data_IF_954265111188
#
_entry.id   IF_954265111188
#
_cell.length_a   1.000
_cell.length_b   1.000
_cell.length_c   1.000
_cell.angle_alpha   90.00
_cell.angle_beta   90.00
_cell.angle_gamma   90.00
#
_symmetry.space_group_name_H-M   'P 1'
#
loop_
_entity.id
_entity.type
_entity.pdbx_description
1 polymer ?
#
# COMPACT_ATOMS: atom_id res chain seq x y z
N UNK A 1 -7.19 9.51 -18.83
CA UNK A 1 -6.18 8.88 -19.24
C UNK A 1 -4.86 9.70 -18.23
N UNK A 2 -4.14 8.52 -17.76
CA UNK A 2 -3.02 8.89 -17.10
C UNK A 2 -1.93 10.16 -17.40
N UNK A 3 -1.75 10.89 -16.36
CA UNK A 3 -0.30 12.62 -16.62
C UNK A 3 0.44 11.82 -17.48
N UNK A 4 1.39 11.18 -17.39
CA UNK A 4 2.54 10.51 -18.76
C UNK A 4 2.15 10.51 -20.00
N UNK A 5 0.84 9.95 -20.10
CA UNK A 5 0.49 9.50 -21.53
C UNK A 5 0.02 10.92 -22.17
N UNK A 6 -1.01 11.58 -21.40
CA UNK A 6 -1.08 12.57 -21.57
C UNK A 6 -0.36 13.93 -22.11
N UNK A 7 0.86 13.82 -21.68
CA UNK A 7 1.83 14.53 -21.79
C UNK A 7 2.80 14.03 -22.93
N UNK A 8 2.87 12.66 -23.43
CA UNK A 8 3.28 12.11 -24.90
C UNK A 8 2.49 12.57 -25.92
N UNK A 9 1.35 12.66 -25.53
CA UNK A 9 0.24 13.14 -26.89
C UNK A 9 0.84 14.78 -26.95
N UNK A 10 0.89 15.47 -25.92
CA UNK A 10 1.03 16.58 -26.25
C UNK A 10 2.16 17.20 -26.51
N UNK A 11 3.24 16.68 -26.49
CA UNK A 11 4.48 16.27 -26.87
C UNK A 11 4.58 16.08 -29.10
N UNK A 12 3.60 14.74 -28.84
CA UNK A 12 3.34 14.39 -30.13
C UNK A 12 2.65 15.87 -31.06
N UNK A 13 1.80 16.59 -30.36
CA UNK A 13 1.08 17.38 -30.96
C UNK A 13 2.37 18.81 -31.00
N UNK A 14 2.79 19.41 -29.91
CA UNK A 14 4.11 20.31 -30.75
C UNK A 14 4.79 19.76 -31.57
N UNK A 15 5.71 18.60 -31.98
CA UNK A 15 5.82 18.20 -33.07
C UNK A 15 4.92 18.28 -34.41
N UNK A 16 3.99 18.39 -34.15
CA UNK A 16 2.85 18.51 -35.76
C UNK A 16 2.57 19.87 -35.44
N UNK A 17 2.67 20.62 -35.14
CA UNK A 17 2.65 22.14 -34.61
C UNK A 17 4.37 22.80 -35.54
N UNK A 18 5.72 22.05 -35.51
CA UNK A 18 6.89 22.20 -35.89
C UNK A 18 6.61 21.64 -36.84
N UNK A 19 6.07 20.60 -37.42
CA UNK A 19 5.65 20.20 -38.93
C UNK A 19 5.21 20.88 -39.80
N UNK A 20 3.75 21.92 -39.38
CA UNK A 20 3.10 22.68 -40.07
C UNK A 20 4.18 23.51 -40.78
N UNK A 21 5.03 24.29 -39.59
CA UNK A 21 5.87 25.36 -39.84
C UNK A 21 6.83 25.20 -40.86
N UNK A 22 7.62 23.89 -41.40
CA UNK A 22 8.10 23.04 -42.52
C UNK A 22 7.89 23.28 -43.53
N UNK A 23 6.13 22.23 -43.23
CA UNK A 23 5.35 22.19 -44.57
C UNK A 23 5.15 23.75 -45.47
N UNK A 24 4.71 24.64 -44.69
CA UNK A 24 4.67 25.96 -45.07
C UNK A 24 6.10 26.19 -46.07
N UNK A 25 7.10 26.42 -45.26
CA UNK A 25 8.82 26.43 -46.00
C UNK A 25 8.87 25.68 -46.96
N UNK A 26 8.67 24.48 -47.35
CA UNK A 26 8.69 23.40 -48.32
C UNK A 26 8.02 23.89 -49.16
N UNK A 27 6.23 24.07 -49.11
CA UNK A 27 5.42 25.19 -49.89
C UNK A 27 6.19 26.66 -50.48
N UNK A 28 6.23 27.32 -49.51
CA UNK A 28 6.90 28.50 -50.28
C UNK A 28 7.98 28.83 -50.99
N UNK A 29 8.69 26.90 -51.06
CA UNK A 29 10.71 26.61 -51.94
C UNK A 29 9.65 25.96 -53.18
N UNK A 30 8.76 26.01 -53.24
CA UNK A 30 7.97 24.67 -54.36
C UNK A 30 8.70 23.52 -54.64
N UNK A 31 8.86 23.03 -53.25
CA UNK A 31 9.31 21.59 -52.78
C UNK A 31 8.26 20.95 -52.42
N UNK A 32 6.84 20.81 -53.07
CA UNK A 32 6.03 19.94 -52.91
C UNK A 32 6.03 18.42 -52.54
N UNK A 33 7.16 17.64 -53.21
CA UNK A 33 7.02 16.41 -52.45
C UNK A 33 7.66 16.37 -51.29
N UNK A 34 9.01 16.90 -50.18
CA UNK A 34 9.31 17.19 -49.28
C UNK A 34 7.67 17.60 -48.23
N UNK A 35 6.96 18.38 -49.07
CA UNK A 35 5.82 18.96 -48.12
C UNK A 35 4.83 17.64 -48.08
N UNK A 36 4.93 17.01 -49.03
CA UNK A 36 3.62 15.75 -49.23
C UNK A 36 4.38 14.90 -48.12
N UNK A 37 5.04 14.83 -48.16
CA UNK A 37 5.75 13.57 -47.51
C UNK A 37 5.81 13.87 -45.93
N UNK A 38 5.73 15.18 -45.76
CA UNK A 38 5.83 15.64 -43.84
C UNK A 38 3.69 15.73 -43.75
N UNK A 39 3.52 15.60 -45.08
CA UNK A 39 1.88 16.04 -44.56
C UNK A 39 1.40 14.40 -44.22
N UNK A 40 2.36 13.49 -44.98
CA UNK A 40 1.95 12.02 -44.52
C UNK A 40 2.24 11.86 -43.46
N UNK A 41 3.33 11.73 -43.01
CA UNK A 41 3.93 11.60 -41.44
C UNK A 41 3.22 12.38 -40.41
N UNK A 42 2.39 13.60 -40.68
CA UNK A 42 1.92 14.55 -39.71
C UNK A 42 0.04 13.75 -39.95
N UNK A 43 0.02 13.06 -40.95
CA UNK A 43 -1.59 11.87 -40.77
C UNK A 43 -1.21 10.58 -39.48
N UNK A 44 -0.10 10.01 -39.95
CA UNK A 44 0.13 9.29 -39.79
C UNK A 44 0.67 9.24 -37.90
N UNK A 45 1.59 10.30 -37.41
CA UNK A 45 1.20 10.57 -36.22
C UNK A 45 0.00 11.33 -35.42
N UNK A 46 -1.01 12.12 -36.47
CA UNK A 46 -2.24 12.50 -35.80
C UNK A 46 -3.09 10.74 -35.32
N UNK A 47 -3.31 9.66 -36.41
CA UNK A 47 -3.21 8.58 -36.53
C UNK A 47 -3.30 7.49 -35.18
N UNK A 48 -2.02 7.90 -35.05
CA UNK A 48 -1.66 7.57 -33.73
C UNK A 48 -2.02 7.86 -32.55
N UNK A 49 -2.12 9.24 -32.26
CA UNK A 49 -2.68 10.07 -31.18
C UNK A 49 -4.08 9.42 -31.11
N UNK A 50 -4.83 9.23 -32.06
CA UNK A 50 -6.25 8.99 -31.63
C UNK A 50 -6.29 7.18 -31.56
N UNK A 51 -5.25 6.77 -31.74
CA UNK A 51 -6.00 5.01 -31.33
C UNK A 51 -5.38 5.11 -29.98
N UNK A 52 -4.27 5.94 -29.61
CA UNK A 52 -4.09 6.13 -28.14
C UNK A 52 -5.38 6.61 -27.31
N UNK A 53 -5.55 7.74 -27.45
CA UNK A 53 -6.92 8.01 -26.68
C UNK A 53 -7.52 7.22 -26.89
N UNK A 54 -8.34 6.73 -27.98
CA UNK A 54 -9.43 5.42 -28.29
C UNK A 54 -8.80 4.06 -27.16
N UNK A 55 -7.86 3.48 -27.08
CA UNK A 55 -7.55 2.84 -25.99
C UNK A 55 -7.97 2.96 -24.87
N UNK A 56 -7.49 4.28 -24.61
CA UNK A 56 -7.48 4.83 -22.96
C UNK A 56 -8.82 5.29 -22.71
N UNK A 57 -9.68 6.01 -23.48
CA UNK A 57 -11.25 6.37 -22.98
C UNK A 57 -12.47 5.29 -23.80
N UNK A 58 -13.02 6.06 -23.06
CA UNK A 58 -14.55 5.24 -23.61
C UNK A 58 -14.70 5.74 -24.48
N UNK A 59 -15.98 4.94 -25.26
CA UNK A 59 -16.16 5.05 -26.97
C UNK A 59 -16.97 6.37 -27.25
N UNK A 60 -17.00 7.50 -26.44
CA UNK A 60 -17.25 8.89 -26.99
C UNK A 60 -16.98 10.21 -27.10
N UNK A 61 -15.70 10.27 -26.69
CA UNK A 61 -14.39 11.06 -26.72
C UNK A 61 -14.05 12.08 -27.90
N UNK A 62 -14.98 13.01 -27.85
CA UNK A 62 -15.05 14.41 -28.71
C UNK A 62 -13.83 14.68 -29.38
N UNK A 63 -12.83 14.70 -28.84
CA UNK A 63 -11.40 14.54 -29.29
C UNK A 63 -10.99 14.27 -30.66
N UNK A 64 -11.32 12.48 -30.41
CA UNK A 64 -11.06 11.66 -31.82
C UNK A 64 -12.24 12.34 -32.45
N UNK A 65 -13.14 12.79 -33.05
CA UNK A 65 -14.03 13.72 -34.13
C UNK A 65 -13.41 15.12 -34.65
N UNK A 66 -12.27 15.37 -34.04
CA UNK A 66 -11.10 16.39 -33.75
C UNK A 66 -10.22 16.07 -34.72
N UNK A 67 -9.48 15.08 -34.56
CA UNK A 67 -8.38 14.03 -34.99
C UNK A 67 -8.92 13.57 -36.22
N UNK A 68 -9.87 13.60 -36.30
CA UNK A 68 -11.08 13.03 -37.93
C UNK A 68 -11.26 13.83 -38.92
N UNK A 69 -11.35 15.02 -38.59
CA UNK A 69 -11.22 16.33 -39.52
C UNK A 69 -10.50 16.92 -39.70
N UNK A 70 -9.24 16.97 -38.58
CA UNK A 70 -7.85 17.14 -39.10
C UNK A 70 -6.84 15.95 -40.22
N UNK A 71 -7.18 14.89 -40.00
CA UNK A 71 -7.02 13.69 -41.12
C UNK A 71 -7.29 14.01 -42.86
N UNK A 72 -8.74 14.51 -42.39
CA UNK A 72 -9.33 14.96 -43.56
C UNK A 72 -9.04 16.01 -43.77
N UNK A 73 -8.36 17.18 -43.22
CA UNK A 73 -7.88 18.08 -43.66
C UNK A 73 -6.21 18.51 -44.47
N UNK A 74 -5.69 17.45 -43.92
CA UNK A 74 -4.54 16.93 -44.21
C UNK A 74 -4.30 16.27 -45.60
N UNK A 75 -4.95 14.79 -45.63
CA UNK A 75 -5.66 14.53 -47.08
C UNK A 75 -5.92 15.72 -48.24
N UNK A 76 -6.98 16.39 -48.04
CA UNK A 76 -7.13 17.37 -48.91
C UNK A 76 -6.55 18.22 -49.30
N UNK A 77 -5.09 18.56 -48.39
CA UNK A 77 -3.88 19.39 -48.78
C UNK A 77 -3.17 18.58 -49.36
N UNK A 78 -2.76 16.97 -48.91
CA UNK A 78 -2.15 16.01 -50.39
C UNK A 78 -2.58 16.11 -51.21
N UNK A 79 -4.18 15.95 -51.59
CA UNK A 79 -4.37 16.04 -52.85
C UNK A 79 -4.29 17.32 -53.28
N UNK A 80 -4.44 18.37 -52.72
CA UNK A 80 -4.31 19.75 -53.48
C UNK A 80 -2.93 20.03 -54.02
N UNK A 81 -2.19 19.69 -53.78
CA UNK A 81 -0.76 19.84 -53.92
C UNK A 81 -0.19 18.73 -54.60
N UNK A 82 -0.95 17.41 -55.22
CA UNK A 82 -0.21 16.62 -56.16
C UNK A 82 -1.24 17.50 -57.20
N UNK A 83 -2.62 17.24 -56.92
CA UNK A 83 -3.31 18.07 -58.31
C UNK A 83 -2.92 19.47 -58.96
N UNK A 84 -1.91 20.57 -58.25
CA UNK A 84 -1.56 21.71 -58.33
C UNK A 84 -2.73 22.74 -58.26
N UNK A 85 -3.52 22.77 -57.40
CA UNK A 85 -5.05 23.29 -57.29
C UNK A 85 -4.83 23.96 -55.95
N UNK A 86 -4.06 24.28 -55.12
CA UNK A 86 -3.48 25.38 -53.63
C UNK A 86 -2.33 25.23 -53.74
N UNK A 87 -1.49 26.75 -54.07
CA UNK A 87 -0.50 27.12 -54.16
C UNK A 87 -0.48 28.07 -52.48
N UNK A 88 -1.67 28.29 -52.10
CA UNK A 88 -1.24 29.70 -51.03
C UNK A 88 -1.15 28.85 -49.72
N UNK A 89 0.47 28.79 -49.47
CA UNK A 89 1.31 28.02 -48.39
C UNK A 89 0.59 29.18 -46.62
N UNK A 90 0.33 29.93 -46.92
CA UNK A 90 -0.37 30.92 -45.48
C UNK A 90 -1.19 30.34 -45.15
N UNK A 91 -2.56 30.05 -46.20
CA UNK A 91 -4.25 29.54 -46.02
C UNK A 91 -3.88 28.01 -45.74
N UNK A 92 -2.77 27.43 -46.40
CA UNK A 92 -2.35 26.10 -45.76
C UNK A 92 -2.60 25.95 -44.04
N UNK A 93 -1.05 26.75 -44.06
CA UNK A 93 -0.24 27.08 -42.42
C UNK A 93 -2.02 27.15 -41.33
N UNK A 94 -2.35 28.30 -41.84
CA UNK A 94 -3.12 28.72 -40.95
C UNK A 94 -4.65 27.83 -40.90
N UNK A 95 -4.98 26.92 -42.00
CA UNK A 95 -5.79 25.76 -41.39
C UNK A 95 -5.33 24.75 -40.58
N UNK A 96 -4.38 24.06 -40.82
CA UNK A 96 -3.74 23.27 -40.33
C UNK A 96 -3.62 23.68 -38.89
N UNK A 97 -2.85 24.70 -38.28
CA UNK A 97 -2.40 24.98 -37.10
C UNK A 97 -3.98 25.52 -36.51
N UNK A 98 -5.51 25.90 -36.80
CA UNK A 98 -6.55 26.10 -36.28
C UNK A 98 -6.97 24.70 -36.11
N UNK A 99 -7.12 23.56 -36.78
CA UNK A 99 -7.52 22.40 -36.43
C UNK A 99 -6.82 21.88 -35.50
N UNK A 100 -5.50 21.56 -35.49
CA UNK A 100 -4.66 21.34 -34.16
C UNK A 100 -4.58 22.12 -33.34
N UNK A 101 -4.36 23.38 -32.72
CA UNK A 101 -5.29 23.91 -31.72
C UNK A 101 -6.47 23.50 -31.37
N UNK A 102 -7.65 23.14 -32.10
CA UNK A 102 -9.00 22.61 -31.60
C UNK A 102 -8.55 21.24 -30.82
N UNK A 103 -7.71 20.69 -32.05
CA UNK A 103 -6.81 18.98 -30.75
C UNK A 103 -6.36 19.21 -29.39
N UNK A 104 -5.42 20.09 -29.61
CA UNK A 104 -4.73 20.56 -28.63
C UNK A 104 -5.47 20.70 -27.37
N UNK A 105 -6.14 21.79 -27.23
CA UNK A 105 -7.41 22.03 -26.38
C UNK A 105 -7.95 21.17 -26.10
N UNK A 106 -9.04 20.32 -26.68
CA UNK A 106 -9.35 19.26 -26.56
C UNK A 106 -9.32 18.12 -25.59
N UNK A 107 -7.85 17.71 -25.98
CA UNK A 107 -6.67 16.82 -25.01
C UNK A 107 -6.49 17.57 -23.89
N UNK A 108 -6.04 18.79 -23.67
CA UNK A 108 -5.63 19.59 -22.39
C UNK A 108 -7.46 19.82 -21.71
N UNK A 109 -8.65 20.13 -22.07
CA UNK A 109 -9.58 20.04 -21.62
C UNK A 109 -10.46 19.10 -21.39
N UNK A 110 -11.08 17.93 -22.31
CA UNK A 110 -11.70 17.17 -22.43
C UNK A 110 -11.69 15.76 -22.20
N UNK A 111 -10.09 15.48 -22.00
CA UNK A 111 -9.95 14.15 -21.18
C UNK A 111 -8.94 14.14 -20.13
N UNK A 112 -10.23 13.71 -19.18
CA UNK A 112 -9.67 14.29 -17.48
C UNK A 112 -8.45 13.22 -17.39
N UNK A 113 -7.00 13.51 -16.28
CA UNK A 113 -5.79 13.14 -15.73
C UNK A 113 -6.96 12.32 -14.97
N UNK A 114 -6.28 10.95 -15.26
CA UNK A 114 -6.92 9.84 -13.77
C UNK A 114 -5.52 9.65 -13.31
N UNK A 115 -5.66 9.58 -11.57
CA UNK A 115 -4.18 8.77 -11.30
C UNK A 115 -3.99 7.72 -11.18
N UNK A 116 -3.13 7.15 -11.35
CA UNK A 116 -2.70 5.54 -10.82
C UNK A 116 -1.98 5.59 -9.42
N UNK A 117 -3.05 4.73 -8.55
CA UNK A 117 -2.16 4.47 -7.02
C UNK A 117 -2.51 3.04 -6.78
N UNK A 118 -0.82 2.82 -6.73
CA UNK A 118 -1.08 0.87 -6.17
C UNK A 118 -0.24 0.77 -5.01
N UNK A 119 -0.51 0.03 -4.21
CA UNK A 119 -0.28 -0.91 -2.48
C UNK A 119 0.30 -2.15 -3.39
N UNK A 120 1.41 -2.12 -2.38
CA UNK A 120 2.40 -3.67 -2.29
C UNK A 120 2.05 -3.93 -1.30
N UNK A 121 1.34 -4.27 -0.53
CA UNK A 121 1.48 -5.40 0.58
C UNK A 121 2.07 -6.60 0.45
N UNK A 122 2.79 -7.33 1.31
CA UNK A 122 3.49 -8.15 1.37
C UNK A 122 2.43 -9.43 2.12
N UNK A 123 2.05 -8.82 3.00
CA UNK A 123 1.04 -9.76 3.93
C UNK A 123 -0.22 -9.56 4.73
N UNK A 124 -1.31 -10.58 4.26
CA UNK A 124 -2.70 -10.54 4.82
C UNK A 124 -2.85 -9.65 6.34
N UNK A 125 -2.52 -9.95 7.09
CA UNK A 125 -2.96 -10.01 8.40
C UNK A 125 -2.48 -8.70 8.50
N UNK A 126 -1.75 -7.65 8.03
CA UNK A 126 -0.73 -6.12 7.62
C UNK A 126 -1.33 -5.26 6.88
N UNK A 127 -2.51 -5.65 6.56
CA UNK A 127 -3.25 -4.75 5.20
C UNK A 127 -3.73 -4.01 5.52
N UNK A 128 -4.29 -4.42 7.08
CA UNK A 128 -5.02 -3.21 8.07
C UNK A 128 -4.41 -1.51 7.96
N UNK A 129 -2.95 -1.92 7.56
CA UNK A 129 -2.09 -0.69 7.76
C UNK A 129 -2.63 0.52 6.44
N UNK A 130 -3.04 -0.20 5.36
CA UNK A 130 -3.34 0.59 4.05
C UNK A 130 -4.91 0.26 3.29
N UNK A 131 -5.45 0.11 4.04
CA UNK A 131 -7.14 -0.35 3.97
C UNK A 131 -7.50 0.89 3.36
N UNK A 132 -7.60 1.92 4.66
CA UNK A 132 -8.67 2.75 5.01
C UNK A 132 -8.23 3.75 3.63
N UNK A 133 -6.29 4.26 3.04
CA UNK A 133 -6.31 4.74 1.85
C UNK A 133 -6.41 3.89 0.84
N UNK A 134 -6.78 2.83 0.54
CA UNK A 134 -6.87 1.94 -0.58
C UNK A 134 -8.32 2.42 -0.76
N UNK A 135 -9.75 2.18 0.39
CA UNK A 135 -10.75 2.22 0.18
C UNK A 135 -11.30 3.90 -0.31
N UNK A 136 -10.39 4.90 0.01
CA UNK A 136 -10.54 5.99 -0.24
C UNK A 136 -10.04 6.55 -1.68
N UNK A 137 -8.87 5.92 -2.04
CA UNK A 137 -8.64 5.91 -3.52
C UNK A 137 -9.47 5.06 -4.54
N UNK A 138 -10.38 4.06 -3.88
CA UNK A 138 -10.80 3.27 -5.28
C UNK A 138 -12.62 4.15 -5.01
N UNK A 139 -12.63 4.98 -3.83
CA UNK A 139 -14.41 6.10 -4.28
C UNK A 139 -14.04 7.23 -5.04
N UNK A 140 -12.74 7.37 -5.32
CA UNK A 140 -12.24 8.29 -5.97
C UNK A 140 -12.18 8.23 -7.58
N UNK A 141 -13.41 8.82 -8.43
CA UNK A 141 -13.95 8.43 -9.95
C UNK A 141 -12.78 8.81 -10.66
N UNK A 142 -11.77 9.98 -10.19
CA UNK A 142 -10.50 10.29 -11.20
C UNK A 142 -9.48 9.63 -10.49
N UNK A 143 -9.14 8.83 -9.50
CA UNK A 143 -7.91 7.61 -9.67
C UNK A 143 -8.95 6.03 -9.22
N UNK A 144 -7.90 5.71 -10.30
CA UNK A 144 -7.05 4.11 -10.83
C UNK A 144 -6.47 3.53 -9.32
N UNK A 145 -7.12 2.88 -8.52
CA UNK A 145 -6.67 2.21 -7.57
C UNK A 145 -6.43 0.67 -7.62
N UNK A 146 -5.61 0.27 -7.00
CA UNK A 146 -5.02 -1.17 -7.37
C UNK A 146 -4.23 -1.88 -5.86
N UNK A 147 -4.92 -2.51 -5.26
CA UNK A 147 -4.51 -3.53 -4.89
C UNK A 147 -3.61 -4.89 -5.59
N UNK A 148 -2.12 -4.82 -5.00
CA UNK A 148 -1.05 -5.97 -5.67
C UNK A 148 -0.61 -6.57 -4.69
N UNK A 149 -1.14 -7.52 -3.72
CA UNK A 149 -0.51 -8.27 -2.89
C UNK A 149 0.90 -9.17 -3.20
N UNK A 150 2.09 -8.90 -2.87
CA UNK A 150 3.11 -9.45 -3.33
C UNK A 150 3.78 -10.79 -2.68
N UNK A 151 4.73 -11.04 -3.23
CA UNK A 151 5.17 -12.41 -2.81
C UNK A 151 6.65 -12.41 -1.63
N UNK A 152 6.87 -13.18 -0.50
CA UNK A 152 8.13 -12.81 -0.04
C UNK A 152 8.39 -14.15 0.41
N UNK A 153 9.55 -13.91 0.59
CA UNK A 153 10.85 -15.50 1.26
C UNK A 153 10.78 -15.33 2.62
N UNK A 154 10.69 -16.43 3.16
CA UNK A 154 11.88 -16.85 4.36
C UNK A 154 13.10 -16.39 4.13
N UNK A 155 13.64 -16.15 5.04
CA UNK A 155 15.00 -15.66 5.69
C UNK A 155 16.06 -17.16 5.93
N UNK A 156 16.76 -17.81 5.33
CA UNK A 156 17.55 -18.44 5.82
C UNK A 156 18.78 -17.95 6.69
N UNK A 157 19.29 -18.89 7.65
CA UNK A 157 20.46 -18.48 8.50
C UNK A 157 21.35 -17.98 7.76
N UNK A 158 22.19 -17.99 6.82
CA UNK A 158 23.56 -17.88 6.16
C UNK A 158 22.76 -16.30 5.20
N UNK A 159 21.54 -15.86 5.42
CA UNK A 159 20.77 -14.75 4.27
C UNK A 159 20.42 -14.89 3.00
N UNK A 160 20.29 -16.42 2.76
CA UNK A 160 19.88 -16.87 1.25
C UNK A 160 18.00 -16.65 1.33
N UNK A 161 17.51 -16.68 0.15
CA UNK A 161 16.16 -16.81 0.58
C UNK A 161 15.69 -18.12 0.43
N UNK A 162 14.47 -18.34 1.56
CA UNK A 162 14.11 -19.86 1.47
C UNK A 162 12.55 -20.06 0.89
N UNK A 163 12.00 -20.53 1.59
CA UNK A 163 10.02 -21.10 1.01
C UNK A 163 9.56 -19.43 0.50
N UNK A 164 9.06 -19.38 -0.77
CA UNK A 164 8.59 -18.66 -1.30
C UNK A 164 6.79 -18.52 -0.54
N UNK A 165 6.54 -17.54 -0.06
CA UNK A 165 4.74 -17.29 0.54
C UNK A 165 4.19 -16.08 -0.56
N UNK A 166 2.70 -16.33 -0.66
CA UNK A 166 2.28 -15.37 -1.39
C UNK A 166 0.69 -15.85 -0.64
N UNK A 167 0.32 -14.26 0.00
CA UNK A 167 -1.15 -14.39 0.62
C UNK A 167 -2.54 -13.83 -0.11
N UNK A 168 -2.14 -13.22 -1.60
CA UNK A 168 -3.16 -12.92 -2.36
C UNK A 168 -4.46 -12.99 -1.37
N UNK A 169 -5.11 -14.43 -1.79
CA UNK A 169 -6.06 -15.22 -1.49
C UNK A 169 -6.66 -14.44 0.11
N UNK A 170 -5.98 -14.04 0.72
CA UNK A 170 -6.15 -14.19 1.99
C UNK A 170 -6.45 -13.07 2.60
N UNK A 171 -7.36 -11.91 1.61
CA UNK A 171 -7.53 -10.65 2.20
C UNK A 171 -8.89 -10.34 2.12
N UNK A 172 -9.96 -9.40 2.38
CA UNK A 172 -11.30 -9.41 2.94
C UNK A 172 -11.57 -9.30 1.46
N UNK A 173 -13.06 -9.67 1.18
CA UNK A 173 -13.78 -9.95 -0.21
C UNK A 173 -14.05 -8.81 -0.18
N UNK A 174 -13.94 -7.84 -0.14
CA UNK A 174 -14.38 -6.43 -0.54
C UNK A 174 -13.37 -5.42 -1.02
N UNK A 175 -12.13 -6.62 -1.05
CA UNK A 175 -10.77 -5.79 -1.75
C UNK A 175 -10.77 -6.42 -2.93
N UNK A 176 -10.27 -5.63 -4.22
CA UNK A 176 -10.17 -5.91 -5.32
C UNK A 176 -8.63 -6.43 -5.72
N UNK A 177 -8.30 -7.41 -5.52
CA UNK A 177 -6.66 -7.99 -5.86
C UNK A 177 -6.36 -7.88 -7.12
N UNK A 178 -5.62 -7.70 -7.43
CA UNK A 178 -4.59 -7.33 -8.77
C UNK A 178 -3.65 -8.64 -9.07
N UNK A 179 -3.15 -9.42 -9.71
CA UNK A 179 -2.53 -10.23 -9.76
C UNK A 179 -0.75 -9.51 -10.08
N UNK A 180 -0.17 -9.82 -8.90
CA UNK A 180 1.21 -9.37 -8.98
C UNK A 180 2.48 -9.89 -10.03
N UNK A 181 2.01 -10.89 -10.97
CA UNK A 181 2.79 -11.23 -12.24
C UNK A 181 1.89 -10.53 -13.33
N UNK A 182 0.64 -9.88 -13.26
CA UNK A 182 0.09 -9.17 -14.20
C UNK A 182 0.20 -7.61 -13.97
N UNK A 183 0.28 -7.01 -12.94
CA UNK A 183 0.57 -6.03 -12.78
C UNK A 183 2.14 -5.60 -12.91
N UNK A 184 2.50 -4.92 -13.80
CA UNK A 184 3.82 -4.49 -14.47
C UNK A 184 3.79 -2.76 -14.45
N UNK A 185 4.46 -2.39 -12.96
CA UNK A 185 4.64 -1.41 -12.83
C UNK A 185 6.30 -0.38 -13.38
N UNK A 186 6.70 -1.58 -13.89
CA UNK A 186 7.69 -0.65 -15.19
C UNK A 186 6.93 -0.09 -16.52
N UNK A 187 6.05 -0.40 -16.68
CA UNK A 187 5.59 -0.15 -18.01
C UNK A 187 4.56 0.63 -17.59
N UNK A 188 3.51 0.62 -16.52
CA UNK A 188 2.52 1.53 -15.98
C UNK A 188 3.04 2.83 -15.53
N UNK A 189 3.88 2.77 -15.00
CA UNK A 189 4.84 3.56 -14.30
C UNK A 189 4.01 4.69 -13.57
N UNK A 190 3.03 3.82 -12.00
CA UNK A 190 2.14 4.32 -11.42
C UNK A 190 2.31 5.83 -10.80
N UNK A 191 1.84 7.04 -10.51
CA UNK A 191 1.67 8.25 -9.76
C UNK A 191 2.24 7.78 -8.30
N UNK A 192 1.58 7.08 -8.14
CA UNK A 192 1.53 7.01 -6.07
C UNK A 192 2.11 5.16 -6.09
N UNK A 193 3.39 4.59 -5.44
CA UNK A 193 3.17 3.66 -4.42
C UNK A 193 3.07 3.54 -3.07
N UNK A 194 2.12 3.05 -2.98
CA UNK A 194 2.20 2.81 -1.25
C UNK A 194 2.96 1.30 -0.93
N UNK A 195 3.90 1.61 0.19
CA UNK A 195 4.46 0.25 0.63
C UNK A 195 4.55 0.12 2.28
N UNK A 196 4.15 -1.60 2.72
CA UNK A 196 4.59 -0.88 4.11
C UNK A 196 5.48 -1.93 5.23
N UNK A 197 5.65 -2.88 4.21
CA UNK A 197 6.92 -3.25 4.69
C UNK A 197 8.37 -2.56 4.14
N UNK A 198 9.07 -1.99 5.20
CA UNK A 198 10.47 -0.68 4.91
C UNK A 198 11.55 -1.56 4.61
N UNK A 199 11.75 -3.20 4.73
CA UNK A 199 13.38 -3.26 4.79
C UNK A 199 14.00 -3.95 3.72
N UNK A 200 13.47 -4.43 3.12
CA UNK A 200 13.70 -5.23 0.96
C UNK A 200 14.77 -5.92 1.71
N UNK A 201 16.04 -6.11 1.87
CA UNK A 201 16.48 -6.88 1.69
C UNK A 201 17.18 -7.74 3.37
N UNK A 202 17.48 -6.17 4.44
CA UNK A 202 17.43 -6.25 5.36
C UNK A 202 17.31 -6.71 6.55
N UNK A 203 15.85 -7.14 6.69
CA UNK A 203 15.54 -7.95 7.42
C UNK A 203 15.91 -9.46 7.88
N UNK A 204 15.97 -10.00 8.66
CA UNK A 204 16.74 -11.07 9.27
C UNK A 204 15.55 -12.36 9.19
N UNK A 205 14.08 -12.20 8.97
CA UNK A 205 13.19 -13.32 8.84
C UNK A 205 12.92 -13.51 7.50
N UNK A 206 12.43 -12.14 6.90
CA UNK A 206 11.41 -12.27 5.82
C UNK A 206 12.06 -11.48 4.62
N UNK A 207 12.12 -11.53 3.41
CA UNK A 207 12.29 -10.80 2.53
C UNK A 207 11.42 -10.71 1.62
N UNK A 208 10.69 -9.25 0.74
CA UNK A 208 9.99 -9.44 0.21
C UNK A 208 10.48 -9.47 -1.47
N UNK A 209 10.00 -10.09 -2.45
CA UNK A 209 10.04 -10.16 -3.47
C UNK A 209 11.08 -8.79 -4.55
N UNK A 210 12.36 -9.35 -4.84
CA UNK A 210 13.56 -8.58 -5.02
C UNK A 210 12.95 -7.58 -5.79
N UNK A 211 11.96 -8.06 -6.88
CA UNK A 211 11.76 -6.89 -7.99
C UNK A 211 11.06 -5.74 -7.11
N UNK A 212 10.23 -5.64 -6.12
CA UNK A 212 9.61 -4.68 -5.09
C UNK A 212 10.60 -4.35 -4.12
N UNK A 213 11.54 -4.41 -4.42
CA UNK A 213 12.57 -3.52 -3.42
C UNK A 213 12.14 -1.85 -3.73
N UNK A 214 12.07 -1.36 -2.81
CA UNK A 214 11.79 0.17 -2.31
C UNK A 214 13.19 1.16 -3.63
N UNK A 215 14.04 0.81 -3.12
CA UNK A 215 15.19 1.06 -4.38
C UNK A 215 14.90 0.84 -6.03
N UNK A 216 14.09 -0.03 -6.21
CA UNK A 216 13.80 -0.75 -7.46
C UNK A 216 12.47 -0.08 -8.00
N UNK A 217 11.29 0.14 -6.97
CA UNK A 217 9.98 0.86 -7.10
C UNK A 217 10.23 2.44 -7.46
N UNK A 218 10.62 2.75 -6.88
CA UNK A 218 11.03 4.52 -6.63
C UNK A 218 11.61 5.08 -8.13
N UNK A 219 12.11 4.10 -8.74
CA UNK A 219 12.30 4.32 -10.25
C UNK A 219 11.28 4.46 -11.46
N UNK A 220 10.30 3.89 -10.95
CA UNK A 220 9.20 3.97 -11.72
C UNK A 220 7.64 4.34 -11.17
N UNK A 221 7.90 5.26 -10.55
CA UNK A 221 6.97 6.35 -9.82
C UNK A 221 7.24 7.55 -9.07
N UNK A 222 6.45 8.55 -9.92
CA UNK A 222 6.84 10.04 -9.31
C UNK A 222 6.71 10.29 -7.57
N UNK A 223 6.28 9.00 -7.11
CA UNK A 223 5.56 9.38 -5.39
C UNK A 223 5.66 7.70 -4.67
N UNK A 224 7.13 7.25 -3.85
CA UNK A 224 6.96 6.38 -2.96
C UNK A 224 6.28 6.38 -1.63
N UNK A 225 5.28 6.28 -1.35
CA UNK A 225 5.08 6.49 0.12
C UNK A 225 5.16 5.32 0.85
N UNK A 226 6.10 5.20 2.10
CA UNK A 226 5.74 4.19 3.14
C UNK A 226 5.10 4.21 4.44
N UNK A 227 3.97 3.21 4.81
CA UNK A 227 3.22 3.60 5.29
C UNK A 227 3.45 1.91 6.89
N UNK A 228 4.02 2.35 8.38
CA UNK A 228 4.89 1.14 8.89
C UNK A 228 2.91 0.22 9.08
N UNK A 229 3.39 -1.08 9.11
CA UNK A 229 2.11 -2.19 9.80
C UNK A 229 2.26 -1.92 10.67
N UNK A 230 2.66 -0.91 11.76
CA UNK A 230 2.74 -1.36 13.42
C UNK A 230 2.69 0.05 13.83
N UNK A 231 2.31 0.01 14.66
CA UNK A 231 1.92 0.64 15.99
C UNK A 231 2.90 1.00 17.05
N UNK A 232 3.62 1.83 17.41
CA UNK A 232 3.96 1.89 18.81
C UNK A 232 3.68 2.89 19.75
N UNK A 233 3.62 2.51 20.91
CA UNK A 233 3.18 3.10 22.33
C UNK A 233 3.79 4.70 22.10
N UNK A 234 3.57 5.79 22.10
CA UNK A 234 3.76 7.59 21.99
C UNK A 234 4.99 7.43 22.89
N UNK A 235 6.03 7.68 22.42
CA UNK A 235 7.16 8.65 22.77
C UNK A 235 6.96 10.14 23.25
N UNK A 236 8.03 10.36 24.23
CA UNK A 236 7.94 11.66 24.17
C UNK A 236 8.88 11.97 23.37
N UNK A 237 9.23 13.28 22.46
CA UNK A 237 10.71 13.82 21.50
C UNK A 237 12.00 13.39 22.56
N UNK A 238 11.70 14.00 23.65
CA UNK A 238 12.83 14.28 24.79
C UNK A 238 13.41 12.63 25.67
N UNK A 239 12.59 11.56 25.38
CA UNK A 239 12.91 10.14 26.51
C UNK A 239 13.86 9.72 24.92
N UNK A 240 15.18 9.86 24.90
CA UNK A 240 16.29 9.11 24.57
C UNK A 240 16.21 7.47 24.61
N UNK A 241 15.79 7.11 25.59
CA UNK A 241 16.47 5.65 26.31
C UNK A 241 15.32 4.95 25.66
N UNK A 242 13.97 5.19 25.40
CA UNK A 242 12.92 4.64 24.60
C UNK A 242 13.33 4.92 22.84
N UNK A 243 13.39 6.28 22.86
CA UNK A 243 13.69 6.16 21.31
C UNK A 243 15.02 5.31 20.89
N UNK A 244 15.87 4.97 21.57
CA UNK A 244 17.07 4.00 21.26
C UNK A 244 16.72 2.55 21.19
N UNK A 245 15.73 2.50 21.85
CA UNK A 245 14.93 0.82 21.44
C UNK A 245 14.69 0.65 20.45
N UNK A 246 13.66 1.87 19.46
CA UNK A 246 12.91 1.94 18.22
C UNK A 246 13.55 2.21 17.42
N UNK A 247 14.49 2.97 17.15
CA UNK A 247 15.45 3.66 16.46
C UNK A 247 15.90 2.93 14.85
N UNK A 248 15.77 1.43 14.81
CA UNK A 248 15.90 0.79 14.09
C UNK A 248 14.93 0.61 13.34
N UNK A 249 13.61 1.11 13.58
CA UNK A 249 12.58 1.32 12.23
C UNK A 249 13.01 2.60 11.79
N UNK A 250 13.47 3.28 12.07
CA UNK A 250 13.67 4.39 11.36
C UNK A 250 14.62 4.50 10.34
N UNK A 251 15.71 3.93 10.87
CA UNK A 251 16.88 3.25 9.85
C UNK A 251 17.11 2.46 9.00
N UNK A 252 15.92 2.27 7.78
CA UNK A 252 16.00 1.60 6.92
C UNK A 252 15.52 1.56 5.25
N UNK A 253 15.71 0.57 4.55
CA UNK A 253 15.52 0.83 2.85
C UNK A 253 14.84 1.55 2.30
N UNK A 254 13.52 1.40 2.72
CA UNK A 254 11.93 1.86 2.44
C UNK A 254 12.11 3.04 3.13
N UNK A 255 12.22 3.75 4.58
CA UNK A 255 12.49 4.37 5.22
C UNK A 255 13.32 5.66 4.19
N UNK A 256 14.90 5.24 4.23
CA UNK A 256 15.70 6.32 2.92
C UNK A 256 14.95 6.55 1.57
N UNK A 257 14.53 5.83 0.98
CA UNK A 257 14.22 5.85 -0.44
C UNK A 257 12.37 6.42 -0.66
N UNK A 258 11.50 6.21 0.27
CA UNK A 258 10.12 6.73 0.41
C UNK A 258 10.30 8.40 -0.12
N UNK A 259 9.28 9.18 -0.88
CA UNK A 259 9.52 10.31 -0.75
C UNK A 259 8.32 11.05 0.38
N UNK A 260 7.84 10.13 0.54
CA UNK A 260 7.08 10.53 2.25
C UNK A 260 6.68 9.24 3.09
N UNK A 261 6.66 9.57 4.17
CA UNK A 261 6.94 8.48 5.69
C UNK A 261 5.65 8.85 5.90
N UNK A 262 4.76 7.91 6.14
CA UNK A 262 3.70 8.30 7.10
C UNK A 262 3.72 7.60 8.37
N UNK A 263 3.61 8.42 9.44
CA UNK A 263 3.43 7.51 11.28
C UNK A 263 2.57 7.90 12.12
N UNK A 264 2.49 7.63 13.04
CA UNK A 264 1.66 7.60 13.56
C UNK A 264 0.68 8.80 14.65
N UNK A 265 1.53 9.67 14.44
CA UNK A 265 1.65 11.01 15.17
C UNK A 265 2.33 12.06 15.06
N UNK A 266 2.44 13.39 15.58
CA UNK A 266 3.61 14.39 14.74
C UNK A 266 4.51 14.21 16.13
N UNK A 267 4.43 13.58 17.37
CA UNK A 267 5.20 13.45 18.27
C UNK A 267 6.89 12.64 17.15
N UNK A 268 5.95 11.14 17.06
CA UNK A 268 6.58 10.15 16.23
C UNK A 268 7.53 10.82 14.95
N UNK A 269 6.85 11.67 14.24
CA UNK A 269 7.55 12.38 13.10
C UNK A 269 8.91 12.90 13.55
N UNK A 270 8.84 14.28 14.90
CA UNK A 270 9.52 14.58 14.87
C UNK A 270 10.98 14.05 15.72
N UNK A 271 10.47 12.76 16.53
CA UNK A 271 11.34 11.47 16.88
C UNK A 271 11.93 11.04 15.14
N UNK A 272 11.47 10.46 14.18
CA UNK A 272 12.03 10.19 12.64
C UNK A 272 12.76 11.25 12.18
N UNK A 273 12.32 12.43 12.18
CA UNK A 273 13.57 13.92 11.14
C UNK A 273 14.92 13.73 12.53
N UNK A 274 14.78 13.64 13.56
CA UNK A 274 16.06 14.14 14.14
C UNK A 274 16.38 12.88 14.23
N UNK A 275 16.20 11.17 14.63
CA UNK A 275 17.23 9.87 14.60
C UNK A 275 17.39 9.96 13.06
N UNK A 276 16.68 10.13 12.14
CA UNK A 276 17.15 9.86 10.26
C UNK A 276 18.15 10.98 10.48
N UNK A 277 17.98 12.17 10.78
CA UNK A 277 19.50 13.16 10.45
C UNK A 277 20.63 13.04 11.25
N UNK A 278 20.50 12.55 12.10
CA UNK A 278 21.53 11.88 12.91
C UNK A 278 22.36 10.37 12.34
N UNK A 279 21.53 9.55 11.47
CA UNK A 279 21.98 8.50 11.33
C UNK A 279 22.23 8.60 9.53
N UNK A 280 21.76 9.54 8.78
CA UNK A 280 21.96 10.04 7.71
C UNK A 280 23.61 10.61 7.67
N UNK A 281 24.16 11.46 9.04
CA UNK A 281 25.16 12.09 9.34
C UNK A 281 26.28 11.33 9.22
N UNK A 282 26.04 10.13 10.38
CA UNK A 282 27.11 9.04 10.68
C UNK A 282 27.01 7.95 9.28
N UNK A 283 26.22 7.86 8.33
CA UNK A 283 26.69 7.23 7.61
C UNK A 283 26.80 7.71 6.21
N UNK A 284 27.29 8.70 6.08
CA UNK A 284 27.95 10.16 4.85
C UNK A 284 26.71 10.15 3.92
N UNK A 285 25.65 10.58 4.15
CA UNK A 285 24.46 10.92 3.40
C UNK A 285 24.73 12.12 3.14
N UNK A 286 24.34 13.02 1.94
CA UNK A 286 24.32 14.41 1.54
C UNK A 286 23.03 14.88 0.82
N UNK A 287 22.97 15.78 0.80
CA UNK A 287 22.02 16.86 0.05
C UNK A 287 20.63 16.84 1.23
N UNK A 288 19.37 16.20 0.08
CA UNK A 288 18.39 16.23 0.77
C UNK A 288 17.88 15.41 2.38
N UNK A 289 19.19 14.66 2.18
CA UNK A 289 19.06 13.66 3.52
C UNK A 289 19.33 14.36 4.87
N UNK A 290 20.20 15.76 4.53
CA UNK A 290 20.76 16.88 5.59
C UNK A 290 20.03 17.63 6.01
N UNK A 291 19.31 17.65 5.00
CA UNK A 291 18.50 19.20 5.03
C UNK A 291 17.11 18.77 5.94
N UNK A 292 16.78 19.32 6.97
CA UNK A 292 15.83 19.55 8.25
C UNK A 292 14.34 20.05 7.66
N UNK A 293 14.33 20.69 6.42
CA UNK A 293 12.91 21.28 6.18
C UNK A 293 12.70 20.29 4.93
N UNK A 294 13.32 19.12 4.31
CA UNK A 294 12.53 18.76 3.08
C UNK A 294 12.54 17.35 4.45
N UNK A 295 13.33 17.03 5.39
CA UNK A 295 13.02 15.86 6.38
C UNK A 295 11.46 16.32 6.79
N UNK A 296 11.01 17.52 7.28
CA UNK A 296 9.98 17.64 8.13
C UNK A 296 8.73 17.53 6.58
N UNK A 297 9.25 18.19 5.61
CA UNK A 297 7.98 17.39 4.30
C UNK A 297 8.10 16.17 3.69
N UNK A 298 9.25 15.59 4.44
CA UNK A 298 9.23 13.92 3.78
C UNK A 298 8.38 13.11 5.26
N UNK A 299 8.47 13.27 6.37
CA UNK A 299 8.22 12.88 7.30
C UNK A 299 6.76 13.25 8.22
N UNK A 300 5.42 12.73 7.84
CA UNK A 300 4.23 13.26 7.94
C UNK A 300 3.49 12.11 9.81
N UNK A 301 2.82 13.18 10.39
CA UNK A 301 2.46 12.76 11.91
C UNK A 301 0.79 12.42 11.51
N UNK A 302 0.19 11.98 10.72
CA UNK A 302 -0.77 11.82 10.28
C UNK A 302 -1.68 10.88 11.12
N UNK A 303 -1.38 9.28 11.61
CA UNK A 303 -2.07 8.99 12.65
C UNK A 303 -1.67 7.22 11.51
N UNK A 304 -2.62 6.15 12.03
CA UNK A 304 -2.45 5.59 11.32
C UNK A 304 -3.64 4.44 10.97
N UNK A 305 -3.72 3.54 9.85
CA UNK A 305 -5.10 3.00 9.08
C UNK A 305 -5.13 2.26 9.62
N UNK A 306 -4.22 1.29 10.29
CA UNK A 306 -4.62 0.63 11.65
C UNK A 306 -5.74 0.84 12.98
N UNK A 307 -5.29 1.72 13.00
CA UNK A 307 -6.33 3.24 14.02
C UNK A 307 -7.83 3.01 13.97
N UNK A 308 -7.49 3.79 12.44
CA UNK A 308 -8.88 4.10 11.45
C UNK A 308 -9.75 2.74 11.44
N UNK A 309 -9.23 1.82 10.82
CA UNK A 309 -9.75 0.48 11.24
C UNK A 309 -10.67 -0.12 12.38
N UNK A 310 -10.30 0.32 13.51
CA UNK A 310 -10.48 0.02 14.86
C UNK A 310 -11.77 0.60 15.15
N UNK A 311 -11.22 1.89 14.82
CA UNK A 311 -12.16 2.80 15.47
C UNK A 311 -13.50 3.26 14.61
N UNK A 312 -13.28 2.74 13.28
CA UNK A 312 -14.67 2.95 12.38
C UNK A 312 -15.45 1.58 11.85
N UNK A 313 -15.19 0.87 12.62
CA UNK A 313 -15.66 -0.90 12.90
C UNK A 313 -16.74 -1.12 13.88
N UNK A 314 -17.75 -1.46 13.71
CA UNK A 314 -18.66 -1.87 14.78
C UNK A 314 -18.48 -3.47 14.86
N UNK A 315 -19.27 -3.37 15.99
CA UNK A 315 -19.54 -4.81 16.85
C UNK A 315 -20.30 -5.92 15.65
N UNK A 316 -21.38 -4.99 15.21
CA UNK A 316 -22.60 -5.05 14.30
C UNK A 316 -22.05 -5.29 13.06
N UNK A 317 -20.83 -4.99 12.58
CA UNK A 317 -20.76 -5.25 11.02
C UNK A 317 -19.73 -6.74 10.94
N UNK A 318 -19.25 -7.03 12.23
CA UNK A 318 -17.91 -8.31 12.20
C UNK A 318 -19.11 -9.50 12.02
N UNK A 319 -18.26 -9.94 11.04
CA UNK A 319 -18.68 -11.68 10.60
C UNK A 319 -18.18 -12.51 11.55
N UNK A 320 -18.48 -13.00 12.28
CA UNK A 320 -18.56 -14.18 13.63
C UNK A 320 -19.09 -15.38 13.20
N UNK A 321 -18.15 -15.90 13.08
CA UNK A 321 -17.95 -17.94 12.64
C UNK A 321 -18.74 -18.68 13.89
N UNK A 322 -19.84 -19.17 13.55
CA UNK A 322 -21.02 -19.82 14.21
C UNK A 322 -20.06 -20.70 15.63
N UNK A 323 -19.14 -21.17 15.46
CA UNK A 323 -18.42 -21.86 16.78
C UNK A 323 -18.07 -20.43 17.81
N UNK A 324 -17.81 -19.59 17.15
CA UNK A 324 -17.54 -18.83 18.25
C UNK A 324 -19.29 -17.97 19.09
N UNK A 325 -19.96 -18.09 18.10
CA UNK A 325 -21.44 -17.59 18.59
C UNK A 325 -21.85 -18.72 20.02
N UNK A 326 -21.57 -19.87 19.66
CA UNK A 326 -21.84 -20.76 20.46
C UNK A 326 -20.97 -20.68 22.07
N UNK A 327 -20.07 -20.16 22.13
CA UNK A 327 -19.35 -19.97 23.15
C UNK A 327 -19.56 -18.19 23.82
N UNK A 328 -19.72 -16.89 23.08
CA UNK A 328 -20.18 -16.28 23.67
C UNK A 328 -21.40 -16.18 24.10
N UNK A 329 -22.58 -16.79 23.30
CA UNK A 329 -23.76 -16.58 23.45
C UNK A 329 -24.25 -17.46 24.75
N UNK A 330 -25.09 -16.65 25.67
CA UNK A 330 -25.96 -17.23 27.10
C UNK A 330 -27.23 -17.75 26.56
N UNK A 331 -27.71 -19.13 26.72
CA UNK A 331 -28.95 -19.58 26.78
C UNK A 331 -30.11 -18.45 26.80
N UNK A 332 -30.20 -17.43 27.36
CA UNK A 332 -30.79 -16.18 27.24
C UNK A 332 -30.63 -15.10 26.59
N UNK A 333 -29.73 -15.69 25.24
CA UNK A 333 -29.79 -14.88 24.44
C UNK A 333 -28.60 -13.53 24.23
N UNK A 334 -28.41 -13.38 25.86
CA UNK A 334 -27.49 -12.28 26.24
C UNK A 334 -26.43 -12.65 25.67
N UNK A 335 -24.78 -11.55 25.86
CA UNK A 335 -23.61 -12.33 25.74
C UNK A 335 -22.71 -12.31 26.83
N UNK A 336 -21.96 -13.55 27.22
CA UNK A 336 -21.28 -13.60 28.34
C UNK A 336 -20.00 -12.23 27.90
N UNK A 337 -19.00 -11.84 28.67
CA UNK A 337 -18.08 -10.99 28.60
C UNK A 337 -17.16 -11.71 27.69
N UNK A 338 -16.08 -11.10 26.56
CA UNK A 338 -15.15 -11.31 26.15
C UNK A 338 -14.03 -10.93 26.15
N UNK A 339 -13.60 -11.44 27.08
CA UNK A 339 -12.25 -10.86 27.11
C UNK A 339 -10.66 -11.66 26.04
N UNK A 340 -10.27 -10.46 25.32
CA UNK A 340 -8.88 -10.75 24.39
C UNK A 340 -7.52 -11.25 24.99
N UNK A 341 -7.16 -12.54 25.31
CA UNK A 341 -6.09 -12.44 25.41
C UNK A 341 -5.01 -12.88 24.41
N UNK A 342 -3.99 -11.87 24.77
CA UNK A 342 -3.03 -12.20 23.78
C UNK A 342 -1.50 -12.46 24.11
N UNK A 343 -0.76 -13.48 23.30
CA UNK A 343 0.61 -13.81 23.85
C UNK A 343 1.16 -13.47 22.67
N UNK A 344 2.76 -12.85 23.61
CA UNK A 344 3.30 -12.32 22.41
C UNK A 344 4.47 -13.34 22.06
N UNK A 345 5.08 -13.40 21.07
CA UNK A 345 6.71 -14.22 20.38
C UNK A 345 8.08 -13.55 21.83
N UNK A 346 8.18 -12.42 22.20
CA UNK A 346 8.73 -12.27 23.42
C UNK A 346 8.94 -12.51 24.52
N UNK A 347 7.53 -12.16 25.14
CA UNK A 347 7.38 -12.82 26.39
C UNK A 347 7.78 -14.50 26.47
N UNK A 348 6.98 -15.12 25.47
CA UNK A 348 7.69 -16.61 25.35
C UNK A 348 9.07 -17.07 25.51
N UNK A 349 9.93 -16.14 24.40
CA UNK A 349 11.26 -16.19 24.34
C UNK A 349 12.03 -16.20 25.55
N UNK A 350 11.49 -14.99 26.19
CA UNK A 350 11.98 -14.03 27.92
C UNK A 350 11.98 -15.38 28.81
N UNK A 351 10.48 -15.98 29.17
CA UNK A 351 9.93 -16.63 30.18
C UNK A 351 10.11 -18.07 29.95
N UNK A 352 10.26 -18.46 28.78
CA UNK A 352 9.96 -20.26 28.40
C UNK A 352 9.16 -20.69 28.97
N UNK A 353 9.21 -21.95 29.41
CA UNK A 353 8.21 -22.69 30.38
C UNK A 353 7.50 -22.29 31.58
N UNK A 354 7.79 -21.01 32.64
CA UNK A 354 7.00 -20.43 33.10
C UNK A 354 6.22 -18.96 31.82
N UNK A 355 5.84 -19.24 31.35
CA UNK A 355 5.27 -18.84 30.32
C UNK A 355 4.30 -19.62 29.90
N UNK A 356 4.56 -20.82 29.72
CA UNK A 356 3.37 -22.14 29.47
C UNK A 356 2.84 -22.56 30.70
N UNK A 357 3.42 -22.32 31.73
CA UNK A 357 2.99 -22.65 33.13
C UNK A 357 1.91 -21.33 33.30
N UNK A 358 2.18 -20.19 32.61
CA UNK A 358 1.21 -19.06 33.20
C UNK A 358 -0.11 -19.13 31.90
N UNK A 359 0.13 -19.33 30.80
CA UNK A 359 -0.99 -19.89 29.61
C UNK A 359 -2.22 -20.76 30.20
N UNK A 360 -1.32 -21.91 30.72
CA UNK A 360 -2.31 -23.14 31.81
C UNK A 360 -3.16 -22.46 32.62
N UNK A 361 -2.71 -21.74 33.82
CA UNK A 361 -2.93 -20.77 35.11
C UNK A 361 -4.50 -19.69 34.45
N UNK A 362 -4.18 -19.34 33.21
CA UNK A 362 -4.91 -18.43 33.05
C UNK A 362 -5.99 -19.39 32.27
N UNK A 363 -5.89 -20.41 31.26
CA UNK A 363 -7.07 -21.11 31.25
C UNK A 363 -7.35 -21.89 31.72
N UNK A 364 -7.02 -22.48 33.14
CA UNK A 364 -7.60 -23.01 34.32
C UNK A 364 -8.66 -21.52 34.84
N UNK A 365 -8.37 -20.46 34.87
CA UNK A 365 -9.06 -19.40 35.80
C UNK A 365 -10.43 -18.75 34.48
N UNK A 366 -10.21 -18.80 33.61
CA UNK A 366 -10.87 -18.86 32.36
C UNK A 366 -11.77 -19.88 31.98
N UNK A 367 -11.46 -21.50 32.33
CA UNK A 367 -12.56 -22.76 32.44
C UNK A 367 -13.33 -22.35 33.58
N UNK A 368 -13.25 -22.15 34.56
CA UNK A 368 -13.69 -22.18 35.93
C UNK A 368 -15.07 -21.23 35.46
N UNK A 369 -15.02 -20.23 34.94
CA UNK A 369 -15.74 -19.29 34.66
C UNK A 369 -16.36 -18.80 33.28
N UNK A 370 -16.58 -20.10 32.53
CA UNK A 370 -17.01 -20.12 31.29
C UNK A 370 -18.11 -19.79 30.99
N UNK A 371 -19.22 -20.22 31.73
CA UNK A 371 -20.46 -19.77 31.95
C UNK A 371 -21.04 -17.97 31.61
N UNK A 372 -19.91 -17.50 32.47
CA UNK A 372 -19.94 -15.83 32.38
C UNK A 372 -18.95 -14.81 31.78
N UNK A 373 -17.68 -15.87 31.58
CA UNK A 373 -17.04 -14.98 30.48
C UNK A 373 -16.26 -15.90 29.46
N UNK A 374 -16.31 -15.43 28.49
CA UNK A 374 -15.65 -16.40 27.30
C UNK A 374 -14.16 -15.58 26.75
N UNK A 375 -12.98 -16.53 26.66
CA UNK A 375 -11.75 -16.57 26.57
C UNK A 375 -11.39 -16.19 24.81
N UNK A 376 -11.06 -15.19 24.64
CA UNK A 376 -10.27 -15.16 22.67
C UNK A 376 -9.09 -14.94 23.20
N UNK A 377 -8.57 -16.10 22.60
CA UNK A 377 -7.35 -16.50 22.67
C UNK A 377 -6.40 -15.84 20.76
N UNK A 378 -5.92 -15.39 21.08
CA UNK A 378 -5.52 -15.13 19.60
C UNK A 378 -3.73 -14.93 19.90
N UNK A 379 -2.58 -15.70 19.43
CA UNK A 379 -1.20 -15.91 19.12
C UNK A 379 -0.69 -14.85 18.47
N UNK A 380 0.31 -14.70 18.70
CA UNK A 380 1.32 -14.01 17.82
C UNK A 380 0.87 -14.67 15.93
N UNK A 381 0.90 -14.00 15.05
CA UNK A 381 0.47 -14.76 13.90
C UNK A 381 2.18 -15.54 13.50
N UNK A 382 3.46 -15.52 14.09
CA UNK A 382 4.44 -15.62 13.79
C UNK A 382 4.85 -16.61 14.26
N UNK A 383 4.08 -17.22 15.57
CA UNK A 383 4.66 -18.05 16.82
C UNK A 383 5.38 -19.45 16.76
N UNK A 384 4.39 -19.71 15.50
CA UNK A 384 5.02 -21.24 15.15
C UNK A 384 6.25 -21.22 14.19
N UNK A 385 6.06 -20.26 13.27
CA UNK A 385 7.63 -20.38 12.69
C UNK A 385 9.16 -19.38 13.31
N UNK A 386 8.72 -18.78 14.64
CA UNK A 386 9.89 -18.06 15.26
C UNK A 386 10.07 -19.41 16.30
N UNK A 387 8.91 -19.97 17.14
CA UNK A 387 9.40 -20.38 17.92
C UNK A 387 9.88 -21.94 17.50
N UNK A 388 9.92 -22.69 17.07
CA UNK A 388 10.04 -24.05 16.46
C UNK A 388 11.43 -24.03 15.76
N UNK A 389 11.44 -22.53 14.83
CA UNK A 389 13.21 -22.22 14.68
C UNK A 389 14.27 -22.12 15.63
N UNK A 390 13.67 -21.07 16.55
CA UNK A 390 14.51 -20.59 18.01
C UNK A 390 14.71 -21.36 19.33
N UNK A 391 13.36 -22.21 19.69
CA UNK A 391 13.29 -23.28 20.73
C UNK A 391 12.37 -24.43 20.35
N UNK A 392 12.92 -25.35 19.80
CA UNK A 392 12.04 -26.70 19.20
C UNK A 392 11.45 -27.20 20.22
N UNK A 393 12.29 -27.49 21.47
CA UNK A 393 11.40 -27.94 22.51
C UNK A 393 10.44 -27.28 23.22
N UNK A 394 10.67 -25.65 23.21
CA UNK A 394 9.21 -24.99 23.78
C UNK A 394 8.34 -25.17 22.84
N UNK A 395 8.49 -25.28 21.62
CA UNK A 395 7.25 -25.34 20.39
C UNK A 395 6.36 -26.53 20.71
N UNK A 396 6.67 -27.98 21.13
CA UNK A 396 6.54 -28.77 21.52
C UNK A 396 5.65 -28.99 22.56
N UNK A 397 5.72 -28.32 23.55
CA UNK A 397 4.88 -27.97 24.80
C UNK A 397 3.88 -26.99 24.39
N UNK A 398 4.13 -26.06 23.73
CA UNK A 398 2.87 -24.80 23.27
C UNK A 398 2.39 -25.64 22.38
N UNK A 399 2.58 -26.33 21.08
CA UNK A 399 1.59 -27.00 20.54
C UNK A 399 0.68 -28.04 20.90
N UNK A 400 0.99 -28.83 22.00
CA UNK A 400 0.17 -29.44 23.11
C UNK A 400 -0.88 -28.62 23.79
N UNK A 401 -0.30 -27.52 24.20
CA UNK A 401 -1.67 -26.88 24.93
C UNK A 401 -2.65 -26.23 23.88
N UNK A 402 -2.12 -25.31 22.63
CA UNK A 402 -2.89 -25.22 21.41
C UNK A 402 -3.87 -26.46 21.28
N UNK A 403 -2.95 -27.65 20.74
CA UNK A 403 -4.34 -28.56 20.45
C UNK A 403 -5.40 -28.82 21.95
N UNK A 404 -4.89 -28.95 22.84
CA UNK A 404 -5.80 -29.21 24.16
C UNK A 404 -6.85 -28.21 24.09
N UNK A 405 -6.76 -26.89 23.91
CA UNK A 405 -7.45 -25.59 23.77
C UNK A 405 -8.66 -25.81 22.94
N UNK A 406 -7.81 -25.58 21.87
CA UNK A 406 -8.87 -26.22 20.20
C UNK A 406 -9.90 -27.53 20.19
N UNK A 407 -9.68 -28.81 20.83
CA UNK A 407 -10.32 -30.01 21.30
C UNK A 407 -11.20 -29.75 22.35
N UNK A 408 -10.89 -28.75 23.09
CA UNK A 408 -11.65 -28.72 24.52
C UNK A 408 -12.73 -27.64 24.53
N UNK A 409 -13.07 -26.50 23.23
CA UNK A 409 -13.56 -25.91 22.28
C UNK A 409 -14.42 -24.99 23.55
N UNK A 410 -14.24 -25.03 24.53
CA UNK A 410 -14.92 -24.20 25.69
C UNK A 410 -14.46 -22.64 25.61
N UNK A 411 -13.21 -22.50 24.61
CA UNK A 411 -12.76 -20.53 24.30
C UNK A 411 -12.69 -20.97 22.83
N UNK A 412 -12.40 -18.91 22.59
CA UNK A 412 -12.54 -18.74 20.89
C UNK A 412 -10.86 -18.80 20.79
N UNK A 413 -10.23 -19.82 19.70
CA UNK A 413 -9.09 -19.46 19.48
C UNK A 413 -8.77 -18.77 18.22
N UNK A 414 -8.23 -17.97 17.91
CA UNK A 414 -8.22 -17.01 16.64
C UNK A 414 -6.82 -17.03 16.17
N UNK A 415 -7.14 -17.97 14.85
CA UNK A 415 -5.60 -17.54 14.03
C UNK A 415 -6.17 -17.10 12.82
N UNK A 416 -7.26 -16.33 12.85
CA UNK A 416 -7.48 -15.56 11.24
C UNK A 416 -6.06 -14.30 11.36
N UNK A 417 -6.29 -13.97 9.45
CA UNK A 417 -5.84 -12.51 9.27
C UNK A 417 -6.13 -11.49 10.33
N UNK A 418 -7.84 -11.77 10.68
CA UNK A 418 -8.27 -10.05 11.18
C UNK A 418 -8.75 -10.08 12.67
N UNK A 419 -6.88 -9.30 13.09
CA UNK A 419 -6.88 -9.16 14.81
C UNK A 419 -8.02 -8.23 14.93
N UNK A 420 -8.24 -7.01 13.97
CA UNK A 420 -9.05 -5.75 14.33
C UNK A 420 -10.51 -7.01 14.95
N UNK A 421 -10.81 -7.58 14.27
CA UNK A 421 -11.88 -8.18 14.66
C UNK A 421 -11.90 -8.77 16.61
N UNK A 422 -10.81 -9.52 16.68
CA UNK A 422 -11.06 -9.67 18.21
C UNK A 422 -11.01 -8.33 19.08
N UNK A 423 -10.22 -7.05 18.31
CA UNK A 423 -10.21 -6.03 19.47
C UNK A 423 -11.76 -5.28 19.63
N UNK A 424 -12.34 -5.41 18.23
CA UNK A 424 -13.59 -4.95 18.47
C UNK A 424 -14.84 -5.75 18.97
N UNK A 425 -14.68 -7.13 18.98
CA UNK A 425 -15.32 -8.23 19.63
C UNK A 425 -15.72 -7.79 20.93
N UNK A 426 -14.30 -7.94 21.45
CA UNK A 426 -14.03 -8.06 22.87
C UNK A 426 -14.15 -7.20 24.35
N UNK A 427 -14.67 -7.07 25.34
CA UNK A 427 -14.95 -6.64 26.05
C UNK A 427 -13.61 -5.73 27.08
N UNK A 428 -12.83 -6.28 26.87
CA UNK A 428 -11.73 -6.28 27.82
C UNK A 428 -10.20 -6.84 27.24
N UNK A 429 -8.88 -6.52 27.12
CA UNK A 429 -7.64 -6.79 27.16
C UNK A 429 -6.84 -7.16 27.97
N UNK A 430 -6.41 -8.85 28.38
CA UNK A 430 -5.67 -9.13 28.71
C UNK A 430 -4.36 -10.17 27.87
N UNK A 431 -3.43 -10.45 28.70
CA UNK A 431 -2.23 -10.52 28.05
C UNK A 431 -0.90 -9.74 28.05
N UNK A 432 -0.15 -9.99 27.25
CA UNK A 432 1.01 -9.24 27.05
C UNK A 432 1.24 -7.74 26.69
N UNK A 433 2.26 -7.59 26.51
CA UNK A 433 2.88 -5.81 26.05
C UNK A 433 2.82 -6.21 24.30
N UNK A 434 2.25 -5.28 23.69
CA UNK A 434 2.84 -5.84 22.10
C UNK A 434 2.02 -4.26 21.55
N UNK A 435 1.81 -4.39 20.41
CA UNK A 435 1.56 -3.29 19.35
C UNK A 435 -0.14 -3.36 19.45
N UNK A 436 -0.66 -4.62 19.64
CA UNK A 436 -2.08 -4.80 19.71
C UNK A 436 -2.78 -4.15 20.79
N UNK A 437 -1.94 -4.03 22.39
CA UNK A 437 -2.54 -3.40 23.34
C UNK A 437 -2.63 -1.19 23.21
N UNK A 438 -1.73 -0.81 21.88
CA UNK A 438 -1.61 0.29 21.38
C UNK A 438 -3.22 0.46 20.62
N UNK A 439 -3.70 -0.30 19.80
CA UNK A 439 -4.66 -0.48 19.08
C UNK A 439 -5.86 -0.81 19.68
N UNK A 440 -6.05 -1.78 20.93
CA UNK A 440 -6.74 -1.83 21.88
C UNK A 440 -7.21 -0.48 22.44
N UNK A 441 -6.39 0.34 23.84
CA UNK A 441 -6.62 1.11 24.52
C UNK A 441 -6.86 2.53 23.50
N UNK A 442 -7.08 2.70 21.82
CA UNK A 442 -8.18 3.99 21.20
C UNK A 442 -9.67 3.17 21.28
N UNK A 443 -9.68 2.42 21.79
CA UNK A 443 -11.45 1.36 22.09
C UNK A 443 -11.67 2.10 23.24
N UNK A 444 -11.26 2.59 24.00
CA UNK A 444 -11.32 2.71 25.48
C UNK A 444 -11.90 2.11 26.37
N UNK A 445 -11.74 0.49 26.12
CA UNK A 445 -12.02 -0.82 26.74
C UNK A 445 -10.84 -1.32 27.82
N UNK A 446 -11.07 -1.41 28.88
CA UNK A 446 -9.83 -1.60 29.74
C UNK A 446 -8.94 -2.85 29.56
N UNK A 447 -8.23 -2.63 29.63
CA UNK A 447 -6.47 -3.17 29.48
C UNK A 447 -5.59 -3.38 30.77
N UNK A 448 -5.53 -4.78 30.78
CA UNK A 448 -4.40 -5.50 32.26
C UNK A 448 -3.16 -6.09 31.29
N UNK A 449 -2.13 -5.98 31.76
CA UNK A 449 -1.23 -6.51 31.28
C UNK A 449 -0.75 -7.55 32.58
N UNK A 450 -0.67 -8.76 31.38
CA UNK A 450 -0.21 -10.00 32.87
C UNK A 450 1.30 -9.57 33.11
N UNK A 451 1.33 -10.41 34.16
CA UNK A 451 2.53 -10.80 34.82
C UNK A 451 3.10 -12.02 34.89
N UNK A 452 3.71 -12.83 34.40
CA UNK A 452 4.14 -14.11 34.39
C UNK A 452 4.49 -15.02 35.82
N UNK A 453 4.38 -14.04 36.36
CA UNK A 453 5.43 -14.47 37.62
C UNK A 453 3.94 -14.40 39.13
N UNK A 454 2.68 -14.04 38.07
CA UNK A 454 1.56 -13.24 39.09
C UNK A 454 0.23 -14.57 38.73
N UNK A 455 0.69 -15.35 39.24
CA UNK A 455 -0.57 -16.76 39.27
C UNK A 455 -1.89 -16.87 40.16
N UNK A 456 -3.18 -17.21 39.63
CA UNK A 456 -3.87 -17.29 40.73
C UNK A 456 -4.15 -18.68 41.49
N UNK A 457 -3.07 -18.58 42.26
CA UNK A 457 -2.70 -19.56 43.24
C UNK A 457 -4.20 -20.03 43.83
N UNK A 458 -4.99 -21.09 44.15
CA UNK A 458 -5.75 -21.49 44.78
C UNK A 458 -5.48 -22.47 45.37
#
# INVERSE_FOLDING_TARGET
MRKAQKKDILDMIQTLHEAHEEIKNHIDRNNTISAQDLLAQCQECAVSIGNAIETMEKKDCITISYIQDYCDLVYQIYEALQNNTDSNANKIYKNLKKQLLRIENSVKNDIPIRKEVVFFPYKASMWDSLESIYLAAKEDPECDAYCVPIPYYDRNPDRSLGQMHYEGNEYPKNIEITDWQKYNFEERKPDVIYIHNPYDDWNLVTCVHPRYFSSNLKKYTEKLVYIPYFVLQEIEPDDQRTIDNMKHFIWTPGVINADKVIVQSEKMKQIYVNEYLKAAQENGLQGNHLNRKYLEEKFLGLGSPKIDKVLNTKKEDLEIPEEWLKIIQKPDGSWKKIIFYNTSIAALLENNEKMLEKMKDVFRVFYENKDEVALLWRPHPLIESTISSMKPQLWEEYEKIVKQYKEEGWGIYDDSTDMDRAVVLSDGYYGDSSSVVIVYQKTGKPVMIQSVEIRNYT
#
